data_IF_873001819751
#
_entry.id   IF_873001819751
#
_cell.length_a   1.000
_cell.length_b   1.000
_cell.length_c   1.000
_cell.angle_alpha   90.00
_cell.angle_beta   90.00
_cell.angle_gamma   90.00
#
_symmetry.space_group_name_H-M   'P 1'
#
loop_
_entity.id
_entity.type
_entity.pdbx_description
1 polymer ?
#
# COMPACT_ATOMS: atom_id res chain seq x y z
N UNK A 1 -55.86 -3.35 0.80
CA UNK A 1 -54.59 -3.81 1.73
C UNK A 1 -54.77 -5.23 1.62
N UNK A 2 -53.58 -6.11 1.47
CA UNK A 2 -53.08 -7.36 0.73
C UNK A 2 -51.84 -7.32 0.87
N UNK A 3 -51.20 -7.73 1.49
CA UNK A 3 -49.24 -8.11 1.12
C UNK A 3 -49.51 -9.56 0.56
N UNK A 4 -48.50 -9.70 -0.65
CA UNK A 4 -48.43 -10.71 -1.47
C UNK A 4 -47.06 -11.60 -0.50
N UNK A 5 -47.35 -12.34 0.00
CA UNK A 5 -46.34 -13.36 0.50
C UNK A 5 -45.42 -14.41 -0.18
N UNK A 6 -44.39 -13.61 -0.40
CA UNK A 6 -43.10 -14.70 -1.36
C UNK A 6 -43.22 -15.59 -1.01
N UNK A 7 -43.32 -16.80 -1.97
CA UNK A 7 -42.97 -18.26 -1.44
C UNK A 7 -41.63 -17.98 -2.13
N UNK A 8 -40.67 -18.27 -1.35
CA UNK A 8 -39.32 -18.49 -1.59
C UNK A 8 -39.21 -20.26 -1.71
N UNK A 9 -38.99 -20.66 -2.95
CA UNK A 9 -38.61 -21.76 -4.00
C UNK A 9 -37.11 -22.29 -4.19
N UNK A 10 -36.69 -23.23 -4.22
CA UNK A 10 -35.20 -23.71 -4.28
C UNK A 10 -34.65 -23.13 -5.64
N UNK A 11 -35.66 -22.74 -6.77
CA UNK A 11 -34.68 -22.13 -7.91
C UNK A 11 -34.71 -21.01 -7.78
N UNK A 12 -35.23 -20.12 -6.52
CA UNK A 12 -35.01 -18.65 -6.50
C UNK A 12 -33.67 -18.46 -5.50
N UNK A 13 -33.40 -19.64 -4.56
CA UNK A 13 -32.45 -19.96 -3.40
C UNK A 13 -30.90 -19.98 -3.99
N UNK A 14 -30.77 -20.70 -5.46
CA UNK A 14 -29.60 -20.89 -6.56
C UNK A 14 -29.62 -19.32 -7.38
N UNK A 15 -30.60 -18.99 -7.60
CA UNK A 15 -30.24 -17.74 -8.33
C UNK A 15 -30.05 -16.57 -8.30
N UNK A 16 -29.76 -16.45 -6.33
CA UNK A 16 -29.30 -15.05 -5.70
C UNK A 16 -28.35 -15.64 -5.12
N UNK A 17 -28.10 -16.94 -4.84
CA UNK A 17 -26.56 -17.14 -4.34
C UNK A 17 -25.18 -17.61 -4.95
N UNK A 18 -24.94 -17.04 -6.72
CA UNK A 18 -23.97 -16.13 -7.23
C UNK A 18 -23.60 -15.57 -7.64
N UNK A 19 -24.49 -14.24 -6.86
CA UNK A 19 -23.58 -12.96 -6.82
C UNK A 19 -23.25 -12.62 -5.59
N UNK A 20 -23.19 -12.80 -4.36
CA UNK A 20 -22.76 -12.29 -3.55
C UNK A 20 -21.71 -13.20 -3.22
N UNK A 21 -21.25 -14.45 -3.87
CA UNK A 21 -19.92 -14.67 -3.54
C UNK A 21 -18.48 -13.97 -4.64
N UNK A 22 -18.84 -13.65 -5.62
CA UNK A 22 -17.90 -13.27 -6.68
C UNK A 22 -17.62 -11.68 -5.61
N UNK A 23 -17.69 -11.05 -5.15
CA UNK A 23 -17.65 -9.67 -4.04
C UNK A 23 -16.53 -10.28 -3.19
N UNK A 24 -16.34 -11.35 -2.17
CA UNK A 24 -16.13 -11.61 -1.26
C UNK A 24 -14.89 -12.52 -1.42
N UNK A 25 -14.64 -12.94 -2.61
CA UNK A 25 -13.27 -13.60 -2.87
C UNK A 25 -12.12 -12.77 -3.73
N UNK A 26 -12.61 -11.60 -3.97
CA UNK A 26 -12.05 -10.42 -4.15
C UNK A 26 -11.22 -9.71 -3.22
N UNK A 27 -11.75 -10.22 -1.95
CA UNK A 27 -11.14 -9.44 -0.30
C UNK A 27 -10.64 -10.58 0.00
N UNK A 28 -10.17 -11.56 -0.22
CA UNK A 28 -9.16 -12.39 0.54
C UNK A 28 -7.93 -11.03 0.95
N UNK A 29 -8.15 -11.49 2.56
CA UNK A 29 -7.08 -10.14 3.00
C UNK A 29 -5.73 -10.82 2.50
N UNK A 30 -5.01 -9.88 1.58
CA UNK A 30 -3.33 -10.63 1.80
C UNK A 30 -2.97 -10.28 2.38
N UNK A 31 -2.28 -11.98 3.10
CA UNK A 31 -1.64 -11.85 4.20
C UNK A 31 -0.56 -11.06 4.11
N UNK A 32 -0.44 -10.00 5.13
CA UNK A 32 0.74 -9.16 5.82
C UNK A 32 1.63 -10.25 5.68
N UNK A 33 2.35 -11.00 4.64
CA UNK A 33 3.28 -11.93 4.76
C UNK A 33 4.26 -10.70 5.71
N UNK A 34 5.10 -11.17 6.56
CA UNK A 34 5.71 -11.00 7.71
C UNK A 34 7.16 -9.84 6.96
N UNK A 35 6.38 -8.96 6.47
CA UNK A 35 7.99 -8.28 5.31
C UNK A 35 9.23 -8.30 6.52
N UNK A 36 9.94 -9.02 6.23
CA UNK A 36 11.26 -8.79 6.74
C UNK A 36 11.72 -7.48 6.94
N UNK A 37 12.34 -7.25 7.65
CA UNK A 37 12.39 -5.92 8.86
C UNK A 37 12.43 -4.63 7.87
N UNK A 38 11.32 -4.06 7.30
CA UNK A 38 11.40 -2.58 6.40
C UNK A 38 12.63 -1.45 6.88
N UNK A 39 12.65 -1.67 8.07
CA UNK A 39 13.87 -0.75 8.24
C UNK A 39 15.34 -0.57 8.20
N UNK A 40 15.65 -2.55 7.62
CA UNK A 40 17.07 -2.74 6.93
C UNK A 40 17.20 -3.25 5.81
N UNK A 41 16.08 -3.32 5.07
CA UNK A 41 15.88 -4.26 4.07
C UNK A 41 16.55 -3.53 2.91
N UNK A 42 17.49 -4.13 1.87
CA UNK A 42 18.10 -3.11 0.52
C UNK A 42 16.81 -2.67 -0.41
N UNK A 43 17.75 -1.40 -1.06
CA UNK A 43 16.41 -0.65 -2.08
C UNK A 43 15.27 -1.41 -3.07
N UNK A 44 17.04 -2.44 -3.31
CA UNK A 44 15.77 -3.53 -4.28
C UNK A 44 14.89 -4.02 -3.98
N UNK A 45 15.10 -4.50 -2.41
CA UNK A 45 14.15 -5.68 -1.59
C UNK A 45 13.25 -4.63 -1.78
N UNK A 46 13.07 -2.94 -1.08
CA UNK A 46 11.94 -2.21 -1.09
C UNK A 46 10.63 -2.02 -2.05
N UNK A 47 11.89 -1.80 -3.46
CA UNK A 47 10.91 -2.38 -4.83
C UNK A 47 10.58 -2.96 -5.00
N UNK A 48 10.70 -3.85 -5.14
CA UNK A 48 10.72 -5.26 -5.55
C UNK A 48 8.56 -5.79 -4.97
N UNK A 49 8.95 -5.68 -3.26
CA UNK A 49 7.89 -5.58 -2.33
C UNK A 49 6.67 -4.38 -2.57
N UNK A 50 7.04 -3.21 -3.02
CA UNK A 50 6.32 -2.23 -3.78
C UNK A 50 5.83 -2.63 -4.67
N UNK A 51 6.26 -3.18 -5.83
CA UNK A 51 5.82 -3.71 -7.47
C UNK A 51 5.28 -5.17 -6.65
N UNK A 52 5.28 -6.27 -5.89
CA UNK A 52 4.31 -7.25 -5.87
C UNK A 52 3.09 -6.75 -4.77
N UNK A 53 2.73 -5.34 -4.42
CA UNK A 53 2.12 -5.00 -3.29
C UNK A 53 1.65 -5.85 -2.00
N UNK A 54 3.22 -5.68 -1.47
CA UNK A 54 3.23 -6.08 -0.67
C UNK A 54 3.50 -5.16 0.90
N UNK A 55 3.67 -4.15 0.18
CA UNK A 55 3.77 -2.88 0.99
C UNK A 55 3.65 -1.35 0.19
N UNK A 56 3.03 -0.45 0.36
CA UNK A 56 2.81 0.61 -0.64
C UNK A 56 4.14 1.75 -0.55
N UNK A 57 4.30 2.53 -1.37
CA UNK A 57 5.22 3.54 -1.18
C UNK A 57 5.16 4.40 -0.52
N UNK A 58 3.27 5.19 0.16
CA UNK A 58 3.32 5.86 0.96
C UNK A 58 3.61 5.38 2.53
N UNK A 59 2.94 3.76 2.72
CA UNK A 59 3.65 2.67 4.00
C UNK A 59 5.25 2.97 4.26
N UNK A 60 5.58 2.61 2.93
CA UNK A 60 7.24 2.64 3.27
C UNK A 60 7.55 4.14 3.82
N UNK A 61 7.05 5.15 3.16
CA UNK A 61 7.88 6.61 3.16
C UNK A 61 7.23 7.22 4.56
N UNK A 62 5.97 6.69 4.98
CA UNK A 62 5.53 7.27 6.90
C UNK A 62 6.25 6.51 7.82
N UNK A 63 6.88 5.03 7.28
CA UNK A 63 7.59 4.03 7.87
C UNK A 63 9.20 5.18 8.19
N UNK A 64 9.20 5.34 7.21
CA UNK A 64 10.95 6.26 7.37
C UNK A 64 10.52 7.90 8.34
N UNK A 65 9.58 8.45 8.15
CA UNK A 65 9.43 9.71 8.44
C UNK A 65 9.44 9.39 10.15
N UNK A 66 8.07 8.60 10.06
CA UNK A 66 8.27 7.84 11.65
C UNK A 66 10.28 7.33 12.52
N UNK A 67 10.36 7.11 11.42
CA UNK A 67 11.88 6.70 12.48
C UNK A 67 12.84 8.12 12.43
N UNK A 68 12.62 9.45 11.14
CA UNK A 68 13.39 10.19 11.41
C UNK A 68 12.77 11.02 12.83
N UNK A 69 11.64 11.06 13.60
CA UNK A 69 10.87 11.87 14.12
C UNK A 69 11.58 10.87 15.58
N UNK A 70 11.45 9.68 15.49
CA UNK A 70 12.19 9.12 16.58
C UNK A 70 14.02 8.98 17.18
N UNK A 71 14.79 9.05 15.70
CA UNK A 71 15.99 9.32 15.93
C UNK A 71 17.04 10.36 15.68
N UNK A 72 16.33 10.97 15.08
CA UNK A 72 16.73 12.16 14.07
C UNK A 72 17.07 13.31 15.48
N UNK A 73 16.64 13.96 16.35
CA UNK A 73 16.79 14.34 17.53
C UNK A 73 18.32 14.12 18.07
N UNK A 74 18.42 12.95 18.09
CA UNK A 74 19.94 12.31 18.35
C UNK A 74 21.17 12.54 17.70
N UNK A 75 20.81 11.95 16.27
CA UNK A 75 21.85 11.72 15.12
C UNK A 75 22.13 13.11 15.07
N UNK A 76 21.23 14.08 14.28
CA UNK A 76 21.37 14.83 13.72
C UNK A 76 21.89 14.65 12.21
N UNK A 77 21.19 14.20 11.60
CA UNK A 77 21.89 13.56 9.90
C UNK A 77 20.70 14.15 9.25
N UNK A 78 19.26 14.29 9.73
CA UNK A 78 18.22 14.99 8.04
C UNK A 78 18.25 16.46 8.67
N UNK A 79 18.53 17.69 8.28
CA UNK A 79 18.93 18.87 8.18
C UNK A 79 17.95 19.40 7.63
N UNK A 80 17.29 19.13 6.52
CA UNK A 80 16.10 19.68 5.86
C UNK A 80 15.02 18.20 5.76
N UNK A 81 13.97 18.64 6.37
CA UNK A 81 13.14 17.49 6.07
C UNK A 81 11.75 17.89 4.86
N UNK A 82 11.50 17.02 3.81
CA UNK A 82 10.59 17.66 2.98
C UNK A 82 9.47 16.29 3.34
N UNK A 83 8.47 16.21 4.36
CA UNK A 83 7.32 15.27 4.49
C UNK A 83 5.99 15.35 3.35
N UNK A 84 5.71 16.66 3.26
CA UNK A 84 4.54 16.88 2.60
C UNK A 84 5.34 16.41 0.95
N UNK A 85 6.43 17.03 0.11
CA UNK A 85 6.38 16.58 -0.83
C UNK A 85 7.25 14.79 -0.92
N UNK A 86 7.48 14.24 0.07
CA UNK A 86 7.56 12.88 -0.09
C UNK A 86 6.51 12.55 -0.36
N UNK A 87 5.79 12.19 1.03
CA UNK A 87 4.22 11.60 0.91
C UNK A 87 3.80 11.94 -0.50
N UNK A 88 3.57 13.27 -0.75
CA UNK A 88 2.47 13.27 -1.87
C UNK A 88 3.38 12.51 -3.36
N UNK A 89 4.83 12.71 -3.18
CA UNK A 89 5.83 11.70 -4.30
C UNK A 89 5.31 10.27 -3.97
N UNK A 90 5.29 9.56 -2.91
CA UNK A 90 5.07 8.46 -2.72
C UNK A 90 3.74 7.81 -3.14
N UNK A 91 2.56 9.03 -2.85
CA UNK A 91 0.62 8.55 -3.52
C UNK A 91 1.17 8.49 -5.12
N UNK A 92 1.99 9.16 -5.45
CA UNK A 92 2.00 9.54 -6.85
C UNK A 92 2.52 8.15 -7.66
N UNK A 93 3.48 7.29 -6.95
CA UNK A 93 3.97 6.48 -7.33
C UNK A 93 3.17 5.47 -7.16
N UNK A 94 2.90 5.23 -5.63
CA UNK A 94 1.60 3.68 -6.00
C UNK A 94 0.25 4.06 -6.96
N UNK A 95 -0.25 5.05 -7.28
CA UNK A 95 -0.97 5.21 -8.63
C UNK A 95 -0.61 4.91 -9.51
N UNK A 96 1.04 5.46 -10.00
CA UNK A 96 1.47 4.74 -11.45
C UNK A 96 1.73 3.79 -11.08
N UNK A 97 1.72 2.75 -10.05
CA UNK A 97 2.05 1.10 -10.01
C UNK A 97 0.30 0.85 -10.23
N UNK A 98 -0.49 1.57 -10.34
CA UNK A 98 -1.80 0.87 -10.02
C UNK A 98 -2.48 0.77 -11.42
N UNK A 99 -1.71 1.90 -12.40
CA UNK A 99 -1.70 2.25 -13.80
C UNK A 99 -1.04 1.33 -14.51
N UNK A 100 -0.03 0.53 -14.08
CA UNK A 100 1.41 -0.61 -14.63
C UNK A 100 2.16 0.46 -14.85
N UNK A 101 2.41 1.55 -14.50
CA UNK A 101 3.61 2.56 -14.79
C UNK A 101 4.69 2.35 -13.97
N UNK A 102 5.70 1.89 -14.70
CA UNK A 102 7.04 2.00 -13.63
C UNK A 102 7.95 3.00 -13.82
N UNK A 103 8.94 4.12 -12.78
CA UNK A 103 9.42 4.92 -13.35
C UNK A 103 11.00 4.35 -13.27
N UNK A 104 11.64 3.00 -12.67
CA UNK A 104 12.81 2.56 -12.89
C UNK A 104 12.97 1.40 -11.75
N UNK A 105 13.57 1.39 -11.67
CA UNK A 105 14.09 0.22 -10.90
C UNK A 105 14.25 0.17 -9.57
N UNK A 106 14.21 1.30 -8.97
CA UNK A 106 13.62 1.96 -7.57
C UNK A 106 12.38 3.10 -7.31
N UNK A 107 11.80 2.34 -8.39
CA UNK A 107 10.61 3.11 -8.33
C UNK A 107 9.21 3.15 -6.56
N UNK A 108 9.08 4.12 -6.41
CA UNK A 108 8.29 4.21 -4.44
C UNK A 108 9.59 3.71 -3.67
N UNK A 109 10.70 3.83 -4.08
CA UNK A 109 11.42 3.60 -2.52
C UNK A 109 11.75 5.21 -2.23
N UNK A 110 11.73 5.56 -0.97
CA UNK A 110 12.24 6.52 -0.31
C UNK A 110 13.84 7.02 0.34
N UNK A 111 14.39 7.59 -0.32
CA UNK A 111 15.53 8.11 -0.19
C UNK A 111 15.57 9.59 0.28
N UNK A 112 16.81 10.02 1.19
CA UNK A 112 17.63 11.39 1.23
C UNK A 112 18.57 11.36 0.14
N UNK A 113 18.74 13.30 0.17
CA UNK A 113 19.75 13.24 -0.95
C UNK A 113 21.00 14.26 0.48
N UNK A 114 22.23 14.54 0.00
CA UNK A 114 23.32 14.91 0.70
C UNK A 114 23.57 16.72 0.11
N UNK A 115 23.00 17.34 1.16
CA UNK A 115 23.06 18.87 1.25
C UNK A 115 24.55 19.30 0.98
N UNK A 116 24.89 19.19 -0.30
CA UNK A 116 26.11 19.93 -0.86
C UNK A 116 26.39 20.35 -1.88
N UNK A 117 26.84 21.42 -1.85
CA UNK A 117 27.27 22.60 -3.55
C UNK A 117 28.58 22.72 -3.57
#
# INVERSE_FOLDING_TARGET
MAAPTLRLDRRTFLAVGTTLAVSTLLQAPRAKGAVADLDFVSALAAARAIRRGEVSSVELTTRMLDRIRKHNPRLNAIVTLTEDTALARAKAADEARARGEWWGPVHGVPCTVKETF
#
